data_IF_631321818384
#
_entry.id   IF_631321818384
#
_cell.length_a   1.000
_cell.length_b   1.000
_cell.length_c   1.000
_cell.angle_alpha   90.00
_cell.angle_beta   90.00
_cell.angle_gamma   90.00
#
_symmetry.space_group_name_H-M   'P 1'
#
loop_
_entity.id
_entity.type
_entity.pdbx_description
1 polymer ?
#
# COMPACT_ATOMS: atom_id res chain seq x y z
N UNK A 1 10.80 14.35 -13.44
CA UNK A 1 9.78 14.01 -12.05
C UNK A 1 10.08 14.75 -11.07
N UNK A 2 9.50 15.55 -10.65
CA UNK A 2 9.36 16.09 -9.58
C UNK A 2 9.01 15.20 -7.97
N UNK A 3 9.74 15.47 -6.96
CA UNK A 3 9.20 14.48 -5.68
C UNK A 3 7.78 14.55 -5.35
N UNK A 4 7.11 15.85 -5.57
CA UNK A 4 5.74 15.57 -5.28
C UNK A 4 4.98 14.88 -6.81
N UNK A 5 5.18 15.00 -7.64
CA UNK A 5 5.13 14.26 -9.30
C UNK A 5 4.52 12.93 -8.85
N UNK A 6 6.42 12.08 -7.88
CA UNK A 6 6.58 11.12 -7.70
C UNK A 6 5.68 10.25 -6.96
N UNK A 7 5.23 11.11 -5.80
CA UNK A 7 4.68 10.90 -4.34
C UNK A 7 3.16 10.74 -4.78
N UNK A 8 2.96 11.43 -6.18
CA UNK A 8 1.56 11.48 -6.48
C UNK A 8 1.22 10.60 -7.63
N UNK A 9 2.21 9.96 -7.91
CA UNK A 9 2.12 8.70 -8.99
C UNK A 9 2.00 7.24 -7.79
N UNK A 10 2.71 7.18 -6.98
CA UNK A 10 2.59 5.66 -6.12
C UNK A 10 1.50 5.77 -5.63
N UNK A 11 0.97 6.98 -4.98
CA UNK A 11 -0.30 7.10 -4.31
C UNK A 11 -1.27 6.71 -5.15
N UNK A 12 -1.49 7.25 -6.11
CA UNK A 12 -2.77 6.52 -7.26
C UNK A 12 -2.29 5.37 -7.50
N UNK A 13 -1.24 4.64 -7.59
CA UNK A 13 -0.85 3.03 -7.90
C UNK A 13 -1.43 2.38 -6.58
N UNK A 14 -0.98 2.71 -5.62
CA UNK A 14 -1.29 2.41 -4.34
C UNK A 14 -2.95 1.85 -3.73
N UNK A 15 -3.63 3.31 -3.99
CA UNK A 15 -5.08 3.74 -3.85
C UNK A 15 -5.54 2.69 -4.51
N UNK A 16 -5.14 2.24 -6.22
CA UNK A 16 -5.69 1.94 -7.49
C UNK A 16 -5.57 0.21 -7.10
N UNK A 17 -4.54 -0.12 -6.27
CA UNK A 17 -4.16 -1.62 -5.93
C UNK A 17 -5.29 -2.07 -4.72
N UNK A 18 -5.40 -1.27 -3.81
CA UNK A 18 -5.71 -1.65 -2.45
C UNK A 18 -7.48 -1.33 -2.94
N UNK A 19 -8.22 -0.88 -3.79
CA UNK A 19 -9.69 -0.78 -4.30
C UNK A 19 -9.84 -2.08 -5.32
N UNK A 20 -8.88 -2.73 -5.77
CA UNK A 20 -8.47 -4.17 -6.55
C UNK A 20 -8.70 -5.20 -6.05
N UNK A 21 -7.87 -5.27 -4.91
CA UNK A 21 -7.56 -6.13 -3.99
C UNK A 21 -9.38 -6.52 -2.93
N UNK A 22 -9.41 -7.46 -3.55
CA UNK A 22 -10.43 -8.67 -3.72
C UNK A 22 -10.41 -9.72 -1.83
N UNK A 23 -11.54 -10.12 -1.83
CA UNK A 23 -11.26 -11.18 -0.77
C UNK A 23 -10.41 -12.10 -0.35
N UNK A 24 -9.62 -12.52 0.26
CA UNK A 24 -8.14 -13.17 0.54
C UNK A 24 -8.52 -14.91 0.15
N UNK A 25 -8.06 -15.70 -0.94
CA UNK A 25 -7.96 -16.64 -1.55
C UNK A 25 -8.19 -17.43 -0.33
N UNK A 26 -9.04 -18.73 -0.47
CA UNK A 26 -9.13 -19.51 1.11
C UNK A 26 -7.88 -20.67 1.63
N UNK A 27 -7.24 -20.58 0.33
CA UNK A 27 -5.91 -21.63 0.02
C UNK A 27 -4.54 -21.32 0.65
N UNK A 28 -4.57 -19.65 1.37
CA UNK A 28 -3.85 -19.48 1.48
C UNK A 28 -2.80 -19.55 3.00
N UNK A 29 -1.38 -20.48 2.92
CA UNK A 29 -0.94 -20.76 4.12
C UNK A 29 -0.59 -19.72 5.34
N UNK A 30 -1.45 -18.49 4.91
CA UNK A 30 -1.07 -17.09 6.13
C UNK A 30 -2.44 -17.03 7.14
N UNK A 31 -2.06 -17.11 8.47
CA UNK A 31 -3.41 -16.93 9.24
C UNK A 31 -3.47 -15.78 8.68
N UNK A 32 -4.60 -15.96 8.59
CA UNK A 32 -5.89 -14.64 7.21
C UNK A 32 -6.37 -13.21 8.84
N UNK A 33 -5.87 -13.49 10.28
CA UNK A 33 -6.05 -12.59 11.11
C UNK A 33 -4.35 -11.41 11.09
N UNK A 34 -3.04 -11.85 10.35
CA UNK A 34 -2.24 -11.48 10.20
C UNK A 34 -1.93 -11.12 9.02
N UNK A 35 -2.24 -11.25 7.81
CA UNK A 35 -2.27 -11.20 6.70
C UNK A 35 -3.71 -9.58 6.42
N UNK A 36 -4.56 -9.93 7.02
CA UNK A 36 -5.65 -8.56 7.27
C UNK A 36 -5.18 -7.03 8.00
N UNK A 37 -4.24 -8.03 9.08
CA UNK A 37 -3.99 -6.62 9.82
C UNK A 37 -2.16 -5.51 8.94
N UNK A 38 -1.86 -6.50 8.59
CA UNK A 38 -0.37 -5.99 7.38
C UNK A 38 -1.27 -5.49 5.96
N UNK A 39 -2.23 -5.60 5.61
CA UNK A 39 -3.67 -5.04 4.69
C UNK A 39 -3.71 -3.58 5.21
N UNK A 40 -4.31 -3.96 6.71
CA UNK A 40 -5.09 -2.81 7.26
C UNK A 40 -3.48 -1.10 7.37
N UNK A 41 -2.24 -2.08 8.01
CA UNK A 41 -0.94 -1.17 8.19
C UNK A 41 -1.05 -0.41 6.60
N UNK A 42 -1.00 -1.47 5.30
CA UNK A 42 -0.88 -0.76 4.31
C UNK A 42 -1.62 0.53 3.82
N UNK A 43 -3.18 0.00 3.93
CA UNK A 43 -3.85 1.18 4.26
C UNK A 43 -3.87 2.51 5.23
N UNK A 44 -3.50 2.20 6.11
CA UNK A 44 -2.78 3.55 7.07
C UNK A 44 -1.69 4.07 6.37
N UNK A 45 -0.89 3.56 5.75
CA UNK A 45 0.32 4.26 5.33
C UNK A 45 0.39 5.03 4.19
N UNK A 46 -0.51 4.22 3.57
CA UNK A 46 -1.35 5.41 2.20
C UNK A 46 -2.01 6.19 2.69
N UNK A 47 -3.15 6.72 3.48
CA UNK A 47 -2.98 7.67 4.33
C UNK A 47 -2.41 8.72 4.78
N UNK A 48 -1.27 8.28 6.02
CA UNK A 48 -0.44 8.76 5.97
C UNK A 48 0.12 9.77 4.83
N UNK A 49 0.77 8.93 3.46
CA UNK A 49 1.13 9.42 2.38
C UNK A 49 0.35 10.52 2.30
N UNK A 50 -0.90 10.80 1.79
CA UNK A 50 -1.39 11.64 1.62
C UNK A 50 -1.61 12.90 2.14
N UNK A 51 -1.66 12.85 4.02
CA UNK A 51 -1.52 13.79 4.54
C UNK A 51 -0.50 14.34 4.79
N UNK A 52 0.63 13.37 4.58
CA UNK A 52 1.76 14.29 4.40
C UNK A 52 2.53 14.81 3.07
N UNK A 53 1.68 14.65 2.01
CA UNK A 53 1.78 15.27 1.14
C UNK A 53 1.66 17.09 1.32
N UNK A 54 0.07 16.29 1.48
CA UNK A 54 -0.62 17.48 1.80
C UNK A 54 -0.36 18.74 3.01
N UNK A 55 0.86 18.60 4.17
CA UNK A 55 0.93 18.84 4.62
C UNK A 55 2.83 19.28 3.99
N UNK A 56 2.83 19.18 2.91
CA UNK A 56 4.21 19.87 2.01
C UNK A 56 5.29 18.88 2.88
N UNK A 57 5.38 17.54 3.36
CA UNK A 57 6.44 17.07 4.42
C UNK A 57 6.83 15.93 3.09
N UNK A 58 7.28 16.26 1.80
CA UNK A 58 7.47 15.22 0.92
C UNK A 58 8.50 14.16 1.26
N UNK A 59 9.68 14.17 1.65
CA UNK A 59 10.37 13.06 2.18
C UNK A 59 9.68 11.89 2.84
N UNK A 60 8.90 12.63 3.98
CA UNK A 60 7.94 11.85 4.30
C UNK A 60 6.85 11.01 3.90
N UNK A 61 5.87 11.55 3.20
CA UNK A 61 4.98 10.77 2.17
C UNK A 61 5.94 10.22 1.53
N UNK A 62 6.83 9.96 0.67
CA UNK A 62 7.31 9.46 0.03
C UNK A 62 7.82 8.16 0.41
N UNK A 63 8.28 8.19 1.69
CA UNK A 63 8.85 6.99 2.81
C UNK A 63 7.44 6.11 3.22
N UNK A 64 6.19 7.42 3.53
CA UNK A 64 4.81 6.58 3.83
C UNK A 64 4.56 5.42 2.54
N UNK A 65 4.25 6.37 1.47
CA UNK A 65 3.96 5.64 0.01
C UNK A 65 4.30 4.17 -0.12
N UNK A 66 5.77 4.42 0.04
CA UNK A 66 7.13 3.44 -0.30
C UNK A 66 6.80 2.24 0.74
N UNK A 67 6.61 2.27 2.20
CA UNK A 67 6.21 1.23 2.91
C UNK A 67 4.77 0.41 2.63
N UNK A 68 3.92 1.42 2.72
CA UNK A 68 2.50 0.73 1.73
C UNK A 68 2.68 -0.35 0.61
N UNK A 69 3.24 0.24 -0.38
CA UNK A 69 3.88 -0.33 -1.39
C UNK A 69 4.69 -1.94 -1.54
N UNK A 70 5.71 -1.61 -0.35
CA UNK A 70 6.37 -2.62 0.03
C UNK A 70 5.66 -3.91 1.03
N UNK A 71 4.53 -3.15 1.78
CA UNK A 71 3.41 -4.03 2.69
C UNK A 71 2.85 -5.05 1.73
N UNK A 72 2.25 -4.41 0.36
CA UNK A 72 1.03 -4.97 -0.39
C UNK A 72 2.05 -5.84 -1.29
N UNK A 73 3.40 -6.15 -1.78
CA UNK A 73 4.08 -6.39 -2.49
C UNK A 73 4.65 -7.49 -1.88
N UNK A 74 4.48 -7.49 0.02
CA UNK A 74 5.44 -8.88 0.66
C UNK A 74 3.82 -9.39 0.82
N UNK A 75 2.33 -9.10 0.89
CA UNK A 75 1.20 -9.62 0.84
C UNK A 75 1.12 -10.92 -0.51
N UNK A 76 1.56 -9.62 -1.46
CA UNK A 76 1.23 -10.88 -2.82
C UNK A 76 2.32 -11.59 -3.25
N UNK A 77 3.57 -11.78 -2.31
CA UNK A 77 4.32 -12.39 -2.84
C UNK A 77 3.75 -13.92 -1.82
N UNK A 78 3.48 -13.80 -0.74
CA UNK A 78 2.94 -14.68 -0.20
C UNK A 78 1.60 -15.48 0.01
N UNK A 79 1.05 -14.60 -1.50
CA UNK A 79 -0.38 -15.66 -1.74
C UNK A 79 -1.52 -15.00 -0.96
N UNK A 80 -1.25 -14.26 -0.16
CA UNK A 80 -2.53 -13.36 0.34
C UNK A 80 -3.49 -12.42 -0.55
N UNK A 81 -2.82 -11.90 -1.44
CA UNK A 81 -3.46 -10.82 -2.16
C UNK A 81 -3.08 -11.40 -3.49
N UNK A 82 -3.71 -11.03 -4.82
CA UNK A 82 -3.41 -10.37 -6.06
C UNK A 82 -3.87 -9.16 -6.81
N UNK A 83 -2.65 -8.88 -7.57
CA UNK A 83 -2.86 -7.18 -8.31
C UNK A 83 -1.74 -6.86 -9.36
N UNK A 84 -1.80 -5.92 -9.50
CA UNK A 84 -0.95 -5.35 -11.02
C UNK A 84 -0.78 -3.27 -10.34
N UNK A 85 0.16 -3.54 -10.51
CA UNK A 85 0.56 -1.87 -10.36
C UNK A 85 0.18 -0.88 -11.69
#
# INVERSE_FOLDING_TARGET
MTIDELITKYIRGADRVIKEIKEMPEDVHLKESEAATVFDWAKRYLEDAKYYQKEGKLETSLTSVAYCEGLLDALRLLGAVEFSW
#
